data_IF_054797279801
#
_entry.id   IF_054797279801
#
_cell.length_a   1.000
_cell.length_b   1.000
_cell.length_c   1.000
_cell.angle_alpha   90.00
_cell.angle_beta   90.00
_cell.angle_gamma   90.00
#
_symmetry.space_group_name_H-M   'P 1'
#
loop_
_entity.id
_entity.type
_entity.pdbx_description
1 polymer ?
#
# COMPACT_ATOMS: atom_id res chain seq x y z
N UNK A 1 -9.89 -7.85 1.44
CA UNK A 1 -9.16 -7.24 1.97
C UNK A 1 -7.64 -7.06 1.02
N UNK A 2 -7.67 -8.02 0.47
CA UNK A 2 -6.37 -8.02 -0.48
C UNK A 2 -6.59 -7.73 -1.55
N UNK A 3 -7.62 -7.77 -2.15
CA UNK A 3 -8.48 -7.15 -3.15
C UNK A 3 -8.46 -5.61 -3.47
N UNK A 4 -8.78 -5.45 -2.33
CA UNK A 4 -9.00 -3.62 -2.21
C UNK A 4 -8.03 -3.30 -1.89
N UNK A 5 -7.20 -3.51 -1.36
CA UNK A 5 -5.42 -2.64 -1.11
C UNK A 5 -4.93 -2.74 -2.38
N UNK A 6 -5.41 -4.25 -3.38
CA UNK A 6 -4.44 -4.15 -4.65
C UNK A 6 -5.23 -3.04 -5.52
N UNK A 7 -6.50 -2.77 -5.61
CA UNK A 7 -7.38 -1.97 -6.24
C UNK A 7 -6.69 -0.28 -5.96
N UNK A 8 -6.26 -0.12 -4.70
CA UNK A 8 -5.86 0.50 -4.24
C UNK A 8 -4.39 1.42 -4.51
N UNK A 9 -3.60 0.71 -4.75
CA UNK A 9 -2.50 0.90 -5.11
C UNK A 9 -2.35 0.76 -6.41
N UNK A 10 -3.13 0.38 -7.32
CA UNK A 10 -3.29 0.43 -8.55
C UNK A 10 -3.58 1.81 -8.65
N UNK A 11 -4.64 2.37 -8.15
CA UNK A 11 -5.16 3.62 -8.09
C UNK A 11 -4.28 4.87 -7.51
N UNK A 12 -3.46 4.04 -7.07
CA UNK A 12 -2.53 5.39 -6.42
C UNK A 12 -1.46 5.51 -7.06
N UNK A 13 -0.67 4.19 -8.19
CA UNK A 13 0.25 3.97 -9.07
C UNK A 13 -0.44 4.80 -10.47
N UNK A 14 -1.74 4.44 -10.84
CA UNK A 14 -1.97 5.55 -12.31
C UNK A 14 -2.02 7.26 -11.98
N UNK A 15 -2.55 7.26 -10.68
CA UNK A 15 -3.28 8.55 -10.64
C UNK A 15 -2.61 9.90 -9.66
N UNK A 16 -1.76 8.76 -8.58
CA UNK A 16 -0.82 9.73 -7.75
C UNK A 16 0.67 9.08 -7.17
N UNK A 17 1.25 8.74 -8.56
CA UNK A 17 2.54 7.51 -8.34
C UNK A 17 3.93 8.55 -7.41
N UNK A 18 3.81 9.87 -7.28
CA UNK A 18 4.66 10.62 -6.52
C UNK A 18 4.21 10.47 -5.17
N UNK A 19 2.79 10.36 -4.33
CA UNK A 19 2.51 10.21 -3.42
C UNK A 19 2.95 8.48 -2.97
N UNK A 20 2.58 8.01 -3.89
CA UNK A 20 2.76 6.69 -3.29
C UNK A 20 4.71 6.35 -3.27
N UNK A 21 4.72 6.54 -4.13
CA UNK A 21 5.93 6.53 -3.62
C UNK A 21 6.85 7.34 -2.39
N UNK A 22 6.73 8.40 -2.53
CA UNK A 22 6.29 9.63 -0.97
C UNK A 22 6.44 8.36 0.58
N UNK A 23 4.90 7.76 0.35
CA UNK A 23 4.27 6.83 1.22
C UNK A 23 5.33 5.88 1.52
N UNK A 24 6.18 5.37 0.66
CA UNK A 24 6.63 4.14 1.29
C UNK A 24 7.85 3.90 0.60
N UNK A 25 8.53 5.36 0.73
CA UNK A 25 10.00 5.26 0.58
C UNK A 25 10.38 4.61 -1.07
N UNK A 26 9.88 4.86 -1.92
CA UNK A 26 10.44 3.66 -3.59
C UNK A 26 10.81 4.88 -4.24
N UNK A 27 11.72 4.39 -4.85
CA UNK A 27 12.11 4.99 -5.87
C UNK A 27 11.76 4.75 -7.39
N UNK A 28 10.87 3.79 -7.42
CA UNK A 28 10.08 3.66 -8.53
C UNK A 28 9.01 2.55 -7.60
N UNK A 29 8.19 2.33 -8.31
CA UNK A 29 7.11 1.39 -8.00
C UNK A 29 7.15 -0.07 -8.56
N UNK A 30 7.13 -1.07 -7.73
CA UNK A 30 7.69 -2.43 -8.06
C UNK A 30 6.18 -3.25 -8.95
N UNK A 31 6.44 -4.27 -9.20
CA UNK A 31 4.70 -5.06 -9.20
C UNK A 31 4.24 -5.38 -8.04
N UNK A 32 3.38 -5.44 -8.15
CA UNK A 32 2.30 -5.95 -6.94
C UNK A 32 2.97 -6.48 -5.75
N UNK A 33 3.51 -7.79 -6.06
CA UNK A 33 3.85 -8.59 -4.94
C UNK A 33 4.67 -7.98 -4.47
N UNK A 34 6.21 -7.59 -5.12
CA UNK A 34 6.96 -6.63 -4.09
C UNK A 34 6.53 -5.76 -3.00
N UNK A 35 5.61 -4.79 -4.25
CA UNK A 35 5.27 -4.17 -3.17
C UNK A 35 4.61 -4.30 -2.07
N UNK A 36 3.66 -5.14 -1.87
CA UNK A 36 3.03 -5.71 -0.94
C UNK A 36 4.31 -6.30 0.22
N UNK A 37 5.76 -7.07 -0.28
CA UNK A 37 6.55 -7.55 0.40
C UNK A 37 7.22 -6.05 1.29
N UNK A 38 7.44 -4.98 0.46
CA UNK A 38 8.05 -3.78 0.39
C UNK A 38 7.57 -3.34 1.69
N UNK A 39 5.78 -2.76 1.72
CA UNK A 39 5.04 -2.27 3.03
C UNK A 39 5.19 -2.87 3.58
N UNK A 40 4.61 -4.52 3.88
CA UNK A 40 4.81 -5.15 4.73
C UNK A 40 5.93 -5.13 6.13
N UNK A 41 7.19 -4.93 4.99
CA UNK A 41 8.85 -4.91 5.60
C UNK A 41 8.61 -3.67 6.20
N UNK A 42 8.10 -2.69 5.79
CA UNK A 42 8.71 -1.04 6.07
C UNK A 42 7.47 -1.18 7.30
N UNK A 43 6.04 -1.09 7.26
CA UNK A 43 5.66 -1.19 8.40
C UNK A 43 5.27 -2.38 9.82
N UNK A 44 6.36 -3.57 9.26
CA UNK A 44 6.87 -4.27 10.60
C UNK A 44 5.45 -5.19 10.36
N UNK A 45 4.95 -5.53 9.64
CA UNK A 45 3.90 -6.56 9.21
C UNK A 45 4.30 -8.11 8.85
N UNK A 46 4.97 -8.36 9.93
CA UNK A 46 5.19 -9.75 9.94
C UNK A 46 4.64 -10.73 10.63
N UNK A 47 4.61 -11.90 10.24
CA UNK A 47 4.10 -13.31 10.94
C UNK A 47 5.77 -13.73 12.04
N UNK A 48 5.23 -14.84 12.60
CA UNK A 48 6.25 -15.59 13.38
C UNK A 48 7.50 -16.15 12.11
N UNK A 49 8.53 -15.94 12.48
CA UNK A 49 9.58 -16.81 11.44
C UNK A 49 9.82 -15.46 10.37
N UNK A 50 9.52 -14.31 10.58
CA UNK A 50 9.62 -13.35 9.62
C UNK A 50 9.27 -13.14 7.87
N UNK A 51 8.18 -13.94 7.53
CA UNK A 51 7.34 -14.19 6.90
C UNK A 51 6.22 -13.04 6.80
N UNK A 52 5.93 -12.03 5.47
CA UNK A 52 5.12 -11.19 5.37
C UNK A 52 3.97 -11.71 5.37
N UNK A 53 3.03 -11.13 6.89
CA UNK A 53 1.72 -11.15 6.71
C UNK A 53 1.00 -10.44 5.94
N UNK A 54 0.60 -10.65 4.65
CA UNK A 54 -0.59 -10.13 3.65
C UNK A 54 -1.53 -9.85 4.01
N UNK A 55 -2.30 -10.28 5.05
CA UNK A 55 -3.76 -9.98 5.57
C UNK A 55 -3.75 -8.37 6.31
N UNK A 56 -2.67 -8.59 7.16
CA UNK A 56 -2.45 -7.46 8.05
C UNK A 56 -1.59 -6.53 7.34
N UNK A 57 -0.83 -6.63 6.27
CA UNK A 57 -0.61 -5.60 5.12
C UNK A 57 -1.28 -4.90 4.60
N UNK A 58 -2.29 -5.72 4.26
CA UNK A 58 -3.23 -5.53 3.36
C UNK A 58 -4.41 -4.24 3.87
N UNK A 59 -4.84 -4.54 5.39
CA UNK A 59 -5.39 -4.02 6.74
C UNK A 59 -4.59 -2.73 6.46
N UNK A 60 -2.79 -2.17 6.63
CA UNK A 60 -2.42 -1.33 6.82
C UNK A 60 -2.81 -0.81 5.23
N UNK A 61 -2.35 -0.73 4.12
CA UNK A 61 -2.37 -0.30 3.11
C UNK A 61 -3.60 0.30 2.76
N UNK A 62 -4.90 -0.48 3.36
CA UNK A 62 -6.05 0.77 3.29
C UNK A 62 -6.25 1.65 4.20
N UNK A 63 -6.13 1.47 5.12
CA UNK A 63 -5.65 2.42 6.86
C UNK A 63 -5.08 3.45 5.98
N UNK A 64 -3.95 3.52 5.14
CA UNK A 64 -2.84 4.57 4.87
C UNK A 64 -3.87 5.04 3.94
N UNK A 65 -4.14 4.14 2.88
CA UNK A 65 -5.06 5.30 1.68
C UNK A 65 -5.83 6.02 1.97
N UNK A 66 -7.40 5.43 2.68
CA UNK A 66 -8.01 6.34 3.62
C UNK A 66 -7.43 7.44 4.50
N UNK A 67 -6.27 7.32 5.10
CA UNK A 67 -5.86 8.50 5.78
C UNK A 67 -5.07 9.88 4.70
N UNK A 68 -4.76 9.10 3.33
CA UNK A 68 -4.07 9.92 2.29
C UNK A 68 -5.36 11.40 2.52
N UNK A 69 -4.45 12.76 2.57
CA UNK A 69 -5.21 13.91 1.39
C UNK A 69 -4.78 14.13 0.45
N UNK A 70 -6.02 13.40 -0.40
CA UNK A 70 -5.81 13.21 -2.32
C UNK A 70 -6.29 14.48 -2.98
N UNK A 71 -6.67 15.83 -1.86
CA UNK A 71 -6.96 16.49 -2.84
C UNK A 71 -8.72 16.36 -2.40
N UNK A 72 -9.35 17.02 -4.18
CA UNK A 72 -10.45 16.83 -4.42
C UNK A 72 -11.09 15.43 -4.55
N UNK A 73 -10.69 14.97 -4.59
CA UNK A 73 -10.55 13.31 -5.07
C UNK A 73 -11.58 12.57 -3.85
N UNK A 74 -12.45 11.86 -3.94
CA UNK A 74 -13.24 11.14 -2.92
C UNK A 74 -12.52 9.61 -3.46
N UNK A 75 -12.20 9.13 -2.19
CA UNK A 75 -12.04 7.82 -2.33
C UNK A 75 -12.34 7.09 -1.87
N UNK A 76 -13.72 6.10 -2.17
CA UNK A 76 -14.20 5.42 -1.30
C UNK A 76 -14.30 3.68 -1.75
N UNK A 77 -13.93 3.44 -0.37
CA UNK A 77 -13.19 1.70 -0.49
C UNK A 77 -14.34 1.35 0.76
#
# INVERSE_FOLDING_TARGET
LQDVSVFGLRFLEKHYPGTLKARYKLEDIPDIVPLFDHIGRLRGCLRAGGEIDYDKTAEVIIRDIRGMKLGPLTFDL
#
